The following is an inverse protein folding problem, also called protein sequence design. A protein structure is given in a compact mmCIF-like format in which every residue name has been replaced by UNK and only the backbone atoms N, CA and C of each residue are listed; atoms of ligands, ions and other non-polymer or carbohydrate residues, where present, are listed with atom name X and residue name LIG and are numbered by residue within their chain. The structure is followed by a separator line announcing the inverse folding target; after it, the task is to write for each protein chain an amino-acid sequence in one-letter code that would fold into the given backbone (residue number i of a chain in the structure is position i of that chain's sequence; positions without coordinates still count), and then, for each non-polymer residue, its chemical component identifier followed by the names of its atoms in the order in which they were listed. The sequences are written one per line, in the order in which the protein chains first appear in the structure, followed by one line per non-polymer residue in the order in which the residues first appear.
data_IF_895080410881
#
_entry.id   IF_895080410881
#
_cell.length_a   1.000
_cell.length_b   1.000
_cell.length_c   1.000
_cell.angle_alpha   90.00
_cell.angle_beta   90.00
_cell.angle_gamma   90.00
#
_symmetry.space_group_name_H-M   'P 1'
#
loop_
_entity.id
_entity.type
_entity.pdbx_description
1 polymer ?
#
# COMPACT_ATOMS: atom_id res chain seq x y z
N UNK A 1 43.78 24.88 35.30
CA UNK A 1 44.17 24.77 33.61
C UNK A 1 45.29 23.53 33.21
N UNK A 2 44.44 22.56 32.05
CA UNK A 2 44.87 21.47 31.91
C UNK A 2 44.84 21.37 30.85
N UNK A 3 45.56 20.71 29.94
CA UNK A 3 45.29 21.38 27.84
C UNK A 3 44.21 19.81 27.70
N UNK A 4 43.81 20.79 26.82
CA UNK A 4 42.82 19.27 25.74
C UNK A 4 43.59 18.54 25.53
N UNK A 5 42.59 17.43 25.09
CA UNK A 5 42.80 16.35 23.98
C UNK A 5 43.08 16.16 22.88
N UNK A 6 44.00 15.55 21.84
CA UNK A 6 43.70 15.55 20.49
C UNK A 6 42.75 14.42 19.74
N UNK A 7 41.83 15.49 19.51
CA UNK A 7 40.41 14.53 18.89
C UNK A 7 40.87 13.68 17.70
N UNK A 8 40.73 12.19 17.84
CA UNK A 8 40.90 11.35 16.46
C UNK A 8 40.02 11.82 15.75
N UNK A 9 40.43 12.47 14.37
CA UNK A 9 39.76 12.41 13.21
C UNK A 9 38.48 11.40 12.51
N UNK A 10 37.94 11.73 12.93
CA UNK A 10 37.26 10.57 12.13
C UNK A 10 37.55 10.88 10.82
N UNK A 11 37.68 9.21 10.02
CA UNK A 11 37.68 9.66 8.44
C UNK A 11 36.91 10.07 7.77
N UNK A 12 36.87 10.81 7.05
CA UNK A 12 35.49 11.32 5.93
C UNK A 12 36.01 9.98 5.06
N UNK A 13 34.59 9.25 5.14
CA UNK A 13 34.51 8.64 3.82
C UNK A 13 33.94 8.79 2.78
N UNK A 14 34.40 9.42 1.96
CA UNK A 14 33.97 9.81 0.78
C UNK A 14 33.29 9.22 -0.07
N UNK A 15 32.05 9.33 0.37
CA UNK A 15 30.96 8.26 -0.30
C UNK A 15 30.86 8.95 -2.38
N UNK A 16 31.35 8.33 -2.88
CA UNK A 16 31.11 8.90 -4.41
C UNK A 16 29.80 8.47 -4.59
N UNK A 17 28.60 9.46 -4.77
CA UNK A 17 27.00 8.91 -4.94
C UNK A 17 27.30 8.03 -6.18
N UNK A 18 26.69 6.71 -5.84
CA UNK A 18 26.25 5.98 -6.70
C UNK A 18 25.43 6.38 -8.16
N UNK A 19 26.11 5.91 -9.47
CA UNK A 19 25.46 6.26 -10.64
C UNK A 19 24.21 6.16 -10.33
N UNK A 20 23.00 7.05 -10.66
CA UNK A 20 21.38 7.19 -10.47
C UNK A 20 20.86 5.67 -10.87
N UNK A 21 21.37 5.76 -12.19
CA UNK A 21 20.71 4.85 -12.57
C UNK A 21 20.77 3.43 -11.74
N UNK A 22 21.76 2.92 -10.91
CA UNK A 22 22.28 1.91 -9.76
C UNK A 22 21.55 1.95 -9.09
N UNK A 23 20.95 3.49 -8.59
CA UNK A 23 20.27 3.34 -7.51
C UNK A 23 18.61 2.94 -7.77
N UNK A 24 18.26 3.79 -8.92
CA UNK A 24 16.55 3.79 -8.98
C UNK A 24 16.54 2.06 -10.15
N UNK A 25 17.65 1.23 -10.36
CA UNK A 25 17.93 -0.11 -10.60
C UNK A 25 17.77 -0.91 -9.28
N UNK A 26 18.21 -1.03 -7.84
CA UNK A 26 17.94 -0.75 -6.76
C UNK A 26 16.46 -0.61 -6.20
N UNK A 27 16.14 0.25 -6.07
CA UNK A 27 14.16 0.82 -6.29
C UNK A 27 13.71 -0.23 -6.98
N UNK A 28 13.80 -0.34 -8.18
CA UNK A 28 13.28 -0.92 -8.74
C UNK A 28 13.17 -2.70 -7.82
N UNK A 29 14.06 -3.24 -8.44
CA UNK A 29 14.28 -4.23 -7.69
C UNK A 29 13.82 -4.89 -5.93
N UNK A 30 14.09 -3.83 -5.03
CA UNK A 30 13.49 -3.77 -4.32
C UNK A 30 12.11 -3.84 -4.13
N UNK A 31 11.30 -2.58 -4.84
CA UNK A 31 10.36 -2.89 -5.16
C UNK A 31 9.30 -4.17 -5.86
N UNK A 32 10.16 -4.58 -6.63
CA UNK A 32 9.39 -6.27 -7.12
C UNK A 32 9.62 -7.23 -6.29
N UNK A 33 10.56 -7.15 -5.51
CA UNK A 33 11.12 -8.69 -4.27
C UNK A 33 9.93 -8.82 -3.73
N UNK A 34 9.85 -6.99 -2.97
CA UNK A 34 8.59 -6.70 -1.70
C UNK A 34 7.29 -7.51 -2.10
N UNK A 35 6.90 -6.93 -3.50
CA UNK A 35 5.93 -7.28 -3.61
C UNK A 35 5.65 -9.20 -4.13
N UNK A 36 6.60 -8.98 -4.52
CA UNK A 36 6.62 -10.92 -4.75
C UNK A 36 6.53 -11.28 -3.55
N UNK A 37 6.85 -10.83 -2.49
CA UNK A 37 6.65 -11.57 -1.02
C UNK A 37 5.12 -11.32 -0.30
N UNK A 38 4.67 -10.32 -0.43
CA UNK A 38 2.81 -9.99 0.20
C UNK A 38 1.98 -10.18 -1.44
N UNK A 39 2.43 -10.16 -2.20
CA UNK A 39 1.33 -10.87 -3.25
C UNK A 39 0.90 -12.32 -2.86
N UNK A 40 1.16 -13.18 -2.67
CA UNK A 40 0.30 -14.15 -1.73
C UNK A 40 -0.54 -14.00 -1.12
N UNK A 41 -0.58 -13.20 -0.03
CA UNK A 41 -1.15 -12.94 1.19
C UNK A 41 -2.25 -12.15 0.95
N UNK A 42 -2.12 -11.31 0.00
CA UNK A 42 -3.11 -10.02 -0.30
C UNK A 42 -4.15 -10.53 -1.36
N UNK A 43 -3.62 -11.53 -2.77
CA UNK A 43 -4.54 -12.06 -3.47
C UNK A 43 -5.70 -12.82 -2.63
N UNK A 44 -4.74 -14.03 -1.46
CA UNK A 44 -5.89 -14.43 -0.76
C UNK A 44 -7.25 -13.69 -0.23
N UNK A 45 -6.21 -12.22 0.42
CA UNK A 45 -7.39 -11.39 1.23
C UNK A 45 -8.17 -10.95 -0.19
N UNK A 46 -8.10 -10.16 -0.39
CA UNK A 46 -8.71 -9.89 -2.24
C UNK A 46 -9.87 -10.77 -2.80
N UNK A 47 -9.05 -11.99 -2.73
CA UNK A 47 -10.32 -12.72 -3.70
C UNK A 47 -11.38 -12.95 -2.32
N UNK A 48 -11.36 -13.62 -1.07
CA UNK A 48 -11.90 -13.51 0.06
C UNK A 48 -13.22 -12.51 -0.02
N UNK A 49 -12.65 -11.26 -0.27
CA UNK A 49 -13.38 -10.46 0.08
C UNK A 49 -14.30 -9.95 -1.31
N UNK A 50 -13.85 -10.50 -2.03
CA UNK A 50 -14.45 -10.64 -3.68
C UNK A 50 -15.77 -11.62 -3.70
N UNK A 51 -15.33 -12.48 -3.19
CA UNK A 51 -16.14 -13.78 -2.66
C UNK A 51 -17.04 -13.52 -2.08
N UNK A 52 -16.74 -12.84 -0.76
CA UNK A 52 -17.89 -12.42 0.51
C UNK A 52 -19.23 -11.88 -0.26
N UNK A 53 -18.53 -10.77 -0.82
CA UNK A 53 -19.75 -9.55 -1.37
C UNK A 53 -20.74 -10.13 -2.47
N UNK A 54 -19.93 -11.31 -3.47
CA UNK A 54 -20.61 -11.56 -4.44
C UNK A 54 -21.20 -12.89 -4.40
N UNK A 55 -21.47 -13.79 -3.44
CA UNK A 55 -21.51 -15.21 -2.60
C UNK A 55 -22.74 -15.39 -1.50
N UNK A 56 -22.17 -14.23 -0.33
CA UNK A 56 -22.43 -14.23 0.52
C UNK A 56 -21.90 -15.29 1.76
N UNK A 57 -20.94 -15.61 0.73
CA UNK A 57 -20.18 -16.92 1.89
C UNK A 57 -19.51 -16.60 2.70
N UNK A 58 -19.12 -17.08 4.00
CA UNK A 58 -18.65 -16.75 5.13
C UNK A 58 -16.61 -16.62 5.21
N UNK A 59 -16.32 -15.69 4.93
CA UNK A 59 -14.82 -15.08 4.33
C UNK A 59 -13.92 -16.52 5.32
N UNK A 60 -13.89 -16.87 6.51
CA UNK A 60 -13.09 -17.89 6.87
C UNK A 60 -13.23 -19.23 6.26
N UNK A 61 -14.27 -19.17 5.91
CA UNK A 61 -14.66 -20.54 4.73
C UNK A 61 -13.77 -20.92 3.55
N UNK A 62 -13.82 -19.14 3.24
CA UNK A 62 -13.36 -18.91 1.70
C UNK A 62 -11.56 -18.94 1.99
N UNK A 63 -11.13 -18.14 2.52
CA UNK A 63 -9.70 -18.03 2.94
C UNK A 63 -9.30 -19.73 3.71
N UNK A 64 -9.99 -20.77 3.96
CA UNK A 64 -9.49 -21.83 4.35
C UNK A 64 -9.34 -22.88 3.30
N UNK A 65 -10.56 -22.40 2.45
CA UNK A 65 -10.17 -23.54 1.25
C UNK A 65 -9.25 -22.79 0.01
N UNK A 66 -9.13 -21.41 0.30
CA UNK A 66 -7.76 -21.19 -0.94
C UNK A 66 -6.47 -21.79 -0.44
N UNK A 67 -6.72 -21.53 1.08
CA UNK A 67 -5.11 -21.89 1.77
C UNK A 67 -4.38 -22.96 1.67
N UNK A 68 -5.35 -24.18 1.76
CA UNK A 68 -5.76 -25.34 1.47
C UNK A 68 -5.56 -25.64 0.00
N UNK A 69 -5.81 -24.60 -1.01
CA UNK A 69 -6.07 -25.05 -2.18
C UNK A 69 -4.21 -24.32 -2.78
N UNK A 70 -3.73 -23.23 -2.35
CA UNK A 70 -2.60 -23.15 -2.45
C UNK A 70 -1.38 -23.99 -2.12
N UNK A 71 -1.71 -24.66 -0.76
CA UNK A 71 -1.18 -25.44 -0.47
C UNK A 71 -0.82 -26.67 -1.39
N UNK A 72 -1.98 -27.21 -1.73
CA UNK A 72 -2.23 -28.56 -2.83
C UNK A 72 -2.02 -28.39 -4.04
N UNK A 73 -1.80 -27.31 -4.80
CA UNK A 73 -1.14 -26.73 -5.79
C UNK A 73 -0.29 -25.72 -6.39
N UNK A 74 1.30 -25.02 -5.67
CA UNK A 74 2.01 -24.08 -5.35
C UNK A 74 1.85 -23.56 -6.51
N UNK A 75 2.18 -24.16 -7.62
CA UNK A 75 2.71 -23.98 -8.75
C UNK A 75 1.67 -23.09 -10.14
N UNK A 76 0.99 -23.51 -10.13
CA UNK A 76 -0.46 -22.98 -10.45
C UNK A 76 -1.09 -22.04 -10.35
N UNK A 77 -0.77 -21.55 -8.61
CA UNK A 77 -0.74 -20.77 -7.72
C UNK A 77 -0.28 -19.43 -8.12
N UNK A 78 1.18 -19.74 -7.86
CA UNK A 78 2.48 -18.63 -8.25
C UNK A 78 2.29 -18.03 -9.52
N UNK A 79 1.68 -18.97 -11.02
CA UNK A 79 1.39 -18.55 -11.98
C UNK A 79 0.24 -18.00 -12.51
N UNK A 80 -0.72 -17.75 -11.40
CA UNK A 80 -2.03 -17.23 -12.04
C UNK A 80 -2.36 -15.58 -11.98
N UNK A 81 -2.96 -15.40 -12.80
CA UNK A 81 -3.45 -13.92 -13.41
C UNK A 81 -3.91 -13.39 -12.10
N UNK A 82 -4.48 -14.42 -11.14
CA UNK A 82 -5.10 -12.56 -9.99
C UNK A 82 -3.82 -12.47 -8.98
N UNK A 83 -2.75 -13.50 -8.79
CA UNK A 83 -1.24 -13.03 -8.44
C UNK A 83 -0.38 -12.07 -8.88
N UNK A 84 -0.26 -12.26 -10.48
CA UNK A 84 0.33 -11.24 -11.43
C UNK A 84 -0.45 -9.66 -11.39
N UNK A 85 -1.91 -9.51 -11.36
CA UNK A 85 -2.35 -8.50 -11.06
C UNK A 85 -1.96 -7.51 -9.47
N UNK A 86 -2.00 -8.53 -8.70
CA UNK A 86 -1.46 -7.93 -7.29
C UNK A 86 -0.22 -7.58 -7.30
N UNK A 87 0.86 -8.62 -7.93
CA UNK A 87 2.08 -8.37 -7.78
C UNK A 87 2.45 -7.07 -8.94
N UNK A 88 2.18 -6.68 -9.88
CA UNK A 88 1.64 -5.78 -10.72
C UNK A 88 1.63 -4.59 -9.80
N UNK A 89 0.43 -4.25 -9.06
CA UNK A 89 -0.20 -3.27 -8.51
C UNK A 89 0.83 -2.95 -7.52
N UNK A 90 1.33 -3.73 -6.62
CA UNK A 90 2.60 -3.24 -5.14
C UNK A 90 3.63 -3.38 -5.97
N UNK A 91 4.22 -4.19 -7.02
CA UNK A 91 5.35 -3.48 -7.55
C UNK A 91 5.45 -2.15 -8.04
N UNK A 92 4.85 -2.02 -9.40
CA UNK A 92 4.26 -0.67 -9.23
C UNK A 92 4.39 0.82 -8.47
N UNK A 93 3.96 0.35 -7.30
CA UNK A 93 3.58 1.44 -6.08
C UNK A 93 4.88 1.90 -5.21
N UNK A 94 5.51 0.33 -5.03
CA UNK A 94 6.48 0.45 -4.51
C UNK A 94 8.10 0.90 -5.44
N UNK A 95 8.06 0.42 -6.09
CA UNK A 95 9.07 1.39 -7.75
C UNK A 95 9.01 2.85 -7.31
N UNK A 96 7.21 3.56 -7.89
CA UNK A 96 6.94 4.62 -7.89
C UNK A 96 7.64 5.31 -6.24
N UNK A 97 7.45 4.99 -5.32
CA UNK A 97 7.83 5.42 -4.23
C UNK A 97 9.35 5.54 -3.85
N UNK A 98 9.73 4.15 -3.97
CA UNK A 98 11.12 4.13 -3.85
C UNK A 98 11.94 5.39 -4.97
N UNK A 99 11.57 5.03 -6.17
CA UNK A 99 11.89 6.32 -7.33
C UNK A 99 12.03 7.91 -7.03
N UNK A 100 11.00 8.25 -6.51
CA UNK A 100 10.62 9.12 -6.21
C UNK A 100 11.51 9.75 -4.73
N UNK A 101 11.70 8.68 -3.77
CA UNK A 101 12.31 9.43 -3.03
C UNK A 101 13.46 9.67 -3.36
N UNK A 102 14.65 8.58 -4.36
CA UNK A 102 15.56 8.60 -4.81
C UNK A 102 15.81 10.09 -6.03
N UNK A 103 14.85 10.10 -6.19
CA UNK A 103 15.07 11.55 -7.39
C UNK A 103 14.56 12.73 -6.71
N UNK A 104 13.34 12.73 -5.86
CA UNK A 104 13.79 14.11 -4.71
C UNK A 104 14.89 14.73 -4.29
N UNK A 105 15.37 13.31 -3.16
CA UNK A 105 16.38 13.35 -2.57
C UNK A 105 17.81 13.83 -3.29
N UNK A 106 17.97 13.65 -4.97
CA UNK A 106 18.60 13.86 -5.45
C UNK A 106 18.98 15.27 -6.22
N UNK A 107 17.59 15.51 -6.45
CA UNK A 107 17.00 16.98 -7.32
C UNK A 107 16.63 17.76 -6.49
N UNK A 108 15.64 17.48 -5.83
CA UNK A 108 14.67 18.73 -4.93
C UNK A 108 14.82 18.83 -3.38
N UNK A 109 15.97 18.24 -2.70
CA UNK A 109 16.22 18.59 -1.33
C UNK A 109 15.35 17.42 -0.62
N UNK A 110 15.08 17.39 0.82
CA UNK A 110 15.11 16.60 1.88
C UNK A 110 13.34 16.98 2.27
N UNK A 111 13.03 18.07 1.89
CA UNK A 111 11.98 18.95 2.16
C UNK A 111 10.97 18.43 0.87
N UNK A 112 11.22 18.26 -0.26
CA UNK A 112 10.39 17.84 -1.38
C UNK A 112 9.83 16.35 -1.02
N UNK A 113 10.71 15.32 -0.46
CA UNK A 113 10.44 14.06 -0.37
C UNK A 113 9.00 13.41 -0.05
N UNK A 114 8.22 13.94 0.72
CA UNK A 114 7.47 13.80 1.56
C UNK A 114 6.42 14.03 0.55
N UNK A 115 6.49 14.83 0.13
CA UNK A 115 5.48 15.33 -1.31
C UNK A 115 5.60 14.66 -2.36
N UNK A 116 6.36 14.34 -2.93
CA UNK A 116 7.42 13.65 -4.31
C UNK A 116 6.78 12.47 -4.18
N UNK A 117 7.15 11.48 -3.22
CA UNK A 117 6.45 10.19 -2.95
C UNK A 117 4.90 10.03 -2.43
N UNK A 118 4.30 10.75 -2.15
CA UNK A 118 2.92 10.96 -2.02
C UNK A 118 2.23 11.28 -3.07
N UNK A 119 2.68 12.20 -3.90
CA UNK A 119 2.10 12.68 -5.02
C UNK A 119 1.86 11.54 -6.38
N UNK A 120 3.25 10.89 -6.45
CA UNK A 120 4.08 10.12 -7.45
C UNK A 120 3.01 8.59 -6.90
N UNK A 121 2.95 8.53 -5.86
CA UNK A 121 2.55 6.64 -5.50
C UNK A 121 0.79 7.07 -5.49
N UNK A 122 -0.07 7.88 -4.65
CA UNK A 122 -1.17 8.46 -5.27
C UNK A 122 -1.49 8.76 -6.82
N UNK A 123 -1.03 8.86 -7.80
CA UNK A 123 -1.03 9.11 -8.99
C UNK A 123 -0.87 7.63 -9.63
N UNK A 124 -0.10 6.68 -9.27
CA UNK A 124 0.45 5.40 -9.40
C UNK A 124 -0.82 4.37 -8.96
N UNK A 125 -0.74 4.42 -7.63
CA UNK A 125 -1.82 3.62 -7.20
C UNK A 125 -2.54 3.24 -7.02
N UNK A 126 -4.08 4.49 -7.36
CA UNK A 126 -5.21 4.49 -7.30
C UNK A 126 -5.48 3.69 -8.95
N UNK A 127 -5.03 3.99 -9.83
CA UNK A 127 -5.33 4.10 -11.48
C UNK A 127 -4.89 2.20 -11.27
N UNK A 128 -4.10 1.78 -10.76
CA UNK A 128 -3.55 -0.08 -10.59
C UNK A 128 -4.70 -0.47 -9.92
N UNK A 129 -4.97 0.40 -8.42
CA UNK A 129 -6.38 -0.20 -7.35
C UNK A 129 -6.90 0.01 -8.54
N UNK A 130 -7.58 0.51 -9.11
CA UNK A 130 -8.85 0.12 -9.81
C UNK A 130 -8.88 -0.76 -11.02
N UNK A 131 -7.52 -1.11 -11.59
CA UNK A 131 -7.75 -2.30 -12.86
C UNK A 131 -7.67 -3.55 -11.80
N UNK A 132 -7.04 -3.36 -10.84
CA UNK A 132 -7.06 -4.35 -9.86
C UNK A 132 -8.37 -4.82 -9.69
N UNK A 133 -8.69 -3.82 -8.95
CA UNK A 133 -10.38 -4.25 -8.37
C UNK A 133 -11.17 -4.65 -9.51
N UNK A 134 -11.19 -4.11 -11.09
CA UNK A 134 -12.01 -4.56 -11.92
C UNK A 134 -11.97 -6.02 -12.49
N UNK A 135 -10.65 -6.31 -12.40
CA UNK A 135 -10.25 -7.96 -12.68
C UNK A 135 -10.48 -8.92 -12.16
N UNK A 136 -10.66 -8.42 -10.78
CA UNK A 136 -11.41 -9.07 -9.37
C UNK A 136 -12.41 -9.29 -9.83
N UNK A 137 -13.48 -8.47 -9.96
CA UNK A 137 -14.69 -8.68 -10.32
C UNK A 137 -14.76 -9.37 -11.24
N UNK A 138 -14.39 -9.53 -12.59
CA UNK A 138 -14.55 -10.06 -13.69
C UNK A 138 -13.87 -11.99 -13.35
N UNK A 139 -12.90 -11.82 -12.39
CA UNK A 139 -12.61 -13.56 -12.43
C UNK A 139 -13.09 -13.86 -11.07
N UNK A 140 -13.58 -13.11 -10.10
CA UNK A 140 -14.70 -14.15 -9.12
C UNK A 140 -16.18 -13.14 -8.77
N UNK A 141 -15.99 -12.49 -9.26
CA UNK A 141 -17.58 -12.10 -9.21
C UNK A 141 -18.45 -13.21 -10.03
N UNK A 142 -19.99 -13.14 -9.30
CA UNK A 142 -20.90 -14.14 -9.53
C UNK A 142 -21.20 -14.62 -10.74
N UNK A 143 -20.51 -14.04 -11.36
CA UNK A 143 -20.28 -14.28 -12.72
C UNK A 143 -20.13 -14.92 -14.03
N UNK A 144 -18.98 -16.01 -13.12
CA UNK A 144 -18.08 -16.50 -13.46
C UNK A 144 -18.13 -18.48 -14.95
N UNK A 145 -19.93 -17.93 -14.71
CA UNK A 145 -20.48 -19.17 -15.64
C UNK A 145 -20.82 -18.66 -17.01
N UNK A 146 -21.18 -17.07 -17.19
CA UNK A 146 -21.49 -16.82 -18.36
C UNK A 146 -20.54 -15.53 -18.73
N UNK A 147 -19.91 -15.59 -19.56
CA UNK A 147 -18.93 -14.17 -20.44
C UNK A 147 -20.13 -13.65 -20.97
N UNK A 148 -20.77 -12.19 -20.38
CA UNK A 148 -21.52 -10.98 -20.56
C UNK A 148 -22.73 -10.87 -19.85
N UNK A 149 -22.41 -10.81 -18.53
CA UNK A 149 -23.33 -10.20 -17.78
C UNK A 149 -22.26 -8.90 -16.60
N UNK A 150 -21.75 -8.24 -17.03
CA UNK A 150 -21.16 -7.08 -16.87
C UNK A 150 -22.09 -5.86 -17.31
N UNK A 151 -22.92 -5.38 -16.71
CA UNK A 151 -24.37 -5.18 -17.03
C UNK A 151 -23.55 -3.76 -18.12
N UNK A 152 -24.06 -3.81 -19.54
CA UNK A 152 -23.25 -2.60 -19.98
C UNK A 152 -23.86 -1.35 -20.08
N UNK A 153 -24.68 -0.83 -19.59
CA UNK A 153 -24.82 0.23 -19.06
C UNK A 153 -24.05 0.85 -17.91
N UNK A 154 -23.06 2.20 -18.49
CA UNK A 154 -22.15 2.55 -17.70
C UNK A 154 -22.98 3.59 -16.81
N UNK A 155 -23.36 2.99 -15.85
CA UNK A 155 -23.94 3.97 -14.20
C UNK A 155 -23.11 4.95 -14.83
N UNK A 156 -23.29 6.39 -15.04
CA UNK A 156 -22.50 7.28 -14.58
C UNK A 156 -21.65 7.62 -13.68
N UNK A 157 -20.32 7.52 -12.97
CA UNK A 157 -20.09 7.34 -11.67
C UNK A 157 -20.33 8.97 -11.49
N UNK A 158 -21.15 8.91 -10.03
CA UNK A 158 -21.26 10.24 -9.33
C UNK A 158 -20.05 10.84 -8.94
N UNK A 159 -19.59 11.80 -9.50
CA UNK A 159 -18.87 13.14 -9.21
C UNK A 159 -18.55 12.73 -7.59
N UNK A 160 -19.44 12.76 -6.40
CA UNK A 160 -19.39 13.01 -5.11
C UNK A 160 -18.76 11.48 -4.92
N UNK A 161 -19.30 10.55 -5.57
CA UNK A 161 -18.40 9.39 -5.18
C UNK A 161 -17.22 9.14 -5.61
N UNK A 162 -16.99 9.79 -6.44
CA UNK A 162 -15.54 9.55 -7.25
C UNK A 162 -14.61 10.51 -6.77
N UNK A 163 -15.11 11.75 -6.17
CA UNK A 163 -14.11 12.56 -5.00
C UNK A 163 -13.85 11.75 -3.71
N UNK A 164 -15.25 11.22 -3.18
CA UNK A 164 -14.99 10.77 -1.92
C UNK A 164 -14.12 9.91 -1.99
N UNK A 165 -14.03 8.51 -3.03
CA UNK A 165 -13.11 7.50 -3.09
C UNK A 165 -11.88 8.23 -3.57
N UNK A 166 -11.53 8.68 -4.27
CA UNK A 166 -9.99 9.74 -4.12
C UNK A 166 -9.40 10.24 -2.69
N UNK A 167 -10.48 11.02 -2.22
CA UNK A 167 -10.28 11.45 -0.85
C UNK A 167 -9.68 9.95 0.00
N UNK A 168 -10.71 9.26 -0.13
CA UNK A 168 -10.15 8.06 1.04
C UNK A 168 -8.78 7.46 0.80
N UNK A 169 -8.15 7.00 -0.69
CA UNK A 169 -7.28 6.78 -1.54
C UNK A 169 -6.00 7.82 -0.91
N UNK A 170 -6.07 8.92 -1.10
CA UNK A 170 -5.39 9.63 -0.62
C UNK A 170 -4.83 9.59 1.01
N UNK A 171 -5.84 9.23 1.77
CA UNK A 171 -5.41 9.31 3.10
C UNK A 171 -5.06 8.02 3.61
N UNK A 172 -5.21 6.98 2.62
CA UNK A 172 -4.74 5.71 2.36
C UNK A 172 -3.07 5.64 2.17
N UNK A 173 -2.39 6.42 1.00
CA UNK A 173 -1.65 6.45 0.40
C UNK A 173 -0.41 7.68 1.47
N UNK A 174 -1.06 8.28 2.44
CA UNK A 174 -0.25 9.44 3.05
C UNK A 174 -0.48 8.96 4.17
N UNK A 175 -1.11 7.89 4.88
CA UNK A 175 -0.86 7.22 5.72
C UNK A 175 0.22 6.13 5.53
N UNK A 176 0.39 5.47 4.92
CA UNK A 176 1.05 4.58 4.26
C UNK A 176 2.60 4.85 3.97
N UNK A 177 2.55 6.10 3.48
CA UNK A 177 3.97 6.19 2.61
C UNK A 177 4.86 7.60 2.96
N UNK A 178 3.77 8.78 3.56
CA UNK A 178 4.32 9.66 4.44
C UNK A 178 3.74 10.11 6.09
N UNK A 179 3.00 9.50 6.19
CA UNK A 179 2.44 9.72 7.59
C UNK A 179 3.23 8.95 8.46
N UNK A 180 3.83 7.81 8.17
CA UNK A 180 4.63 6.74 9.12
C UNK A 180 6.07 7.87 9.59
N UNK A 181 6.91 8.46 8.31
CA UNK A 181 7.92 8.78 8.87
C UNK A 181 7.90 10.31 9.62
N UNK A 182 6.96 10.69 9.62
CA UNK A 182 6.38 12.03 10.73
C UNK A 182 6.38 11.33 11.64
N UNK A 183 5.41 10.45 12.12
CA UNK A 183 5.25 10.27 13.79
C UNK A 183 6.44 9.10 14.12
N UNK A 184 7.23 8.83 13.44
CA UNK A 184 8.70 8.13 13.75
C UNK A 184 9.35 9.26 14.35
N UNK A 185 9.74 10.52 13.27
CA UNK A 185 10.24 11.36 13.91
C UNK A 185 9.64 12.05 15.35
N UNK A 186 8.51 12.07 15.60
CA UNK A 186 8.36 12.32 16.63
C UNK A 186 8.19 11.63 18.08
N UNK A 187 8.66 10.36 17.45
CA UNK A 187 8.74 9.49 18.87
C UNK A 187 10.18 9.86 19.75
N UNK A 188 9.51 9.63 21.12
CA UNK A 188 10.72 10.11 22.58
C UNK A 188 11.44 9.01 21.67
N UNK A 189 13.13 9.10 22.37
CA UNK A 189 14.38 8.20 22.02
C UNK A 189 14.06 7.22 23.30
N UNK A 190 13.17 7.65 24.26
CA UNK A 190 12.97 7.40 25.79
C UNK A 190 11.78 5.70 25.84
N UNK A 191 10.96 6.23 24.60
CA UNK A 191 10.09 4.95 24.18
C UNK A 191 10.74 3.80 23.45
N UNK A 192 11.52 3.92 22.22
CA UNK A 192 12.56 2.79 21.66
C UNK A 192 14.12 3.68 21.04
N UNK A 193 14.41 2.94 21.30
CA UNK A 193 16.43 3.60 21.54
C UNK A 193 17.18 4.02 20.15
N UNK A 194 16.39 2.93 19.25
CA UNK A 194 17.27 2.64 17.81
C UNK A 194 15.55 3.77 16.62
N UNK A 195 16.58 4.63 16.32
CA UNK A 195 15.56 5.30 15.05
C UNK A 195 15.39 4.31 13.65
N UNK A 196 15.78 2.96 13.74
CA UNK A 196 15.39 2.28 12.95
C UNK A 196 13.89 0.98 13.33
N UNK A 197 13.97 1.11 14.76
CA UNK A 197 12.76 0.16 15.81
C UNK A 197 11.93 1.50 15.44
N UNK A 198 12.00 2.66 15.43
CA UNK A 198 11.01 3.97 15.38
C UNK A 198 10.29 4.01 14.03
N UNK A 199 11.26 3.17 12.86
CA UNK A 199 10.45 3.66 11.83
C UNK A 199 9.83 2.59 11.54
N UNK A 200 10.35 1.09 12.02
CA UNK A 200 9.78 -0.13 11.81
C UNK A 200 8.08 -0.23 12.36
N UNK A 201 8.15 0.18 13.57
CA UNK A 201 7.20 0.39 14.51
C UNK A 201 5.89 1.43 13.91
N UNK A 202 6.55 2.66 13.29
CA UNK A 202 5.18 3.29 12.55
C UNK A 202 5.03 2.47 11.21
N UNK A 203 5.76 2.31 10.22
CA UNK A 203 5.44 1.85 9.14
C UNK A 203 4.31 0.40 9.48
N UNK A 204 4.72 -0.52 10.78
CA UNK A 204 3.83 -1.63 10.49
C UNK A 204 2.42 -1.12 11.16
N UNK A 205 2.20 0.41 11.72
CA UNK A 205 1.02 0.57 13.05
C UNK A 205 0.42 2.00 11.93
N UNK A 206 1.15 2.77 11.87
CA UNK A 206 0.45 3.88 11.12
C UNK A 206 -0.76 3.63 9.74
N UNK A 207 -0.49 2.52 8.78
CA UNK A 207 -1.19 2.61 7.60
C UNK A 207 -2.35 1.81 8.24
N UNK A 208 -2.35 0.66 9.39
CA UNK A 208 -3.64 -0.09 9.83
C UNK A 208 -4.46 0.83 10.50
N UNK A 209 -3.70 2.38 11.43
CA UNK A 209 -4.59 3.28 12.18
C UNK A 209 -5.14 4.15 11.35
N UNK A 210 -4.73 4.39 10.09
CA UNK A 210 -5.29 5.21 8.75
C UNK A 210 -6.34 4.63 8.42
N UNK A 211 -6.61 3.29 8.61
CA UNK A 211 -8.12 2.72 8.19
C UNK A 211 -9.21 3.31 9.06
N UNK A 212 -9.17 3.59 10.51
CA UNK A 212 -9.76 4.64 11.17
C UNK A 212 -10.51 5.43 11.02
N UNK A 213 -9.85 6.10 10.19
CA UNK A 213 -10.28 7.68 9.02
C UNK A 213 -10.30 7.00 8.00
N UNK A 214 -10.06 6.05 7.17
CA UNK A 214 -10.45 5.74 5.88
C UNK A 214 -11.53 5.34 5.26
N UNK A 215 -11.60 4.17 6.43
CA UNK A 215 -12.79 3.41 6.13
C UNK A 215 -14.34 3.99 6.30
N UNK A 216 -14.56 4.98 7.15
CA UNK A 216 -15.24 5.62 6.90
C UNK A 216 -16.04 6.46 5.53
N UNK A 217 -14.58 6.96 5.70
CA UNK A 217 -14.75 7.74 3.44
C UNK A 217 -15.28 6.55 2.82
N UNK A 218 -14.88 5.44 2.78
CA UNK A 218 -15.19 4.40 2.35
C UNK A 218 -16.54 4.17 2.20
N UNK A 219 -17.47 4.29 3.19
CA UNK A 219 -18.53 3.74 3.56
C UNK A 219 -19.52 5.03 2.74
N UNK A 220 -19.22 6.13 3.29
CA UNK A 220 -19.76 7.51 2.71
C UNK A 220 -19.83 7.55 1.24
N UNK A 221 -18.24 7.12 0.67
CA UNK A 221 -18.28 6.90 -0.93
C UNK A 221 -19.17 5.87 -1.59
N UNK A 222 -19.09 4.46 -1.06
CA UNK A 222 -20.35 3.34 -1.53
C UNK A 222 -21.61 3.91 -1.41
N UNK A 223 -21.87 5.13 -0.39
CA UNK A 223 -23.29 5.45 -0.47
C UNK A 223 -23.86 6.38 -1.27
N UNK A 224 -22.44 7.30 -1.39
CA UNK A 224 -22.76 8.17 -2.92
C UNK A 224 -22.67 7.45 -4.14
N UNK A 225 -22.57 6.12 -4.30
CA UNK A 225 -22.70 5.71 -5.29
C UNK A 225 -23.57 5.01 -5.51
N UNK A 226 -24.72 4.46 -4.59
CA UNK A 226 -25.47 3.95 -4.32
C UNK A 226 -26.95 4.40 -4.46
N UNK A 227 -26.68 5.92 -3.65
CA UNK A 227 -28.09 6.10 -3.33
C UNK A 227 -27.42 7.96 -3.96
N UNK A 228 -27.87 7.72 -5.28
CA UNK A 228 -27.36 9.14 -5.93
C UNK A 228 -28.33 10.33 -5.75
N UNK A 229 -29.47 9.93 -5.13
CA UNK A 229 -30.49 11.25 -4.88
C UNK A 229 -29.51 12.06 -3.74
N UNK A 230 -30.37 13.34 -4.14
CA UNK A 230 -30.10 14.73 -3.07
C UNK A 230 -30.30 14.13 -2.17
N UNK A 231 -29.65 14.12 -0.85
CA UNK A 231 -29.53 13.47 0.64
C UNK A 231 -28.91 14.33 1.44
N UNK A 232 -29.33 14.51 2.83
CA UNK A 232 -28.56 15.30 3.68
C UNK A 232 -27.43 14.44 4.17
N UNK A 233 -26.09 14.87 4.01
CA UNK A 233 -24.90 14.54 4.62
C UNK A 233 -25.30 13.23 6.18
N UNK A 234 -26.10 13.82 7.32
CA UNK A 234 -26.46 13.25 8.14
C UNK A 234 -27.45 11.99 7.77
N UNK A 235 -28.38 11.62 6.97
CA UNK A 235 -28.74 10.14 6.39
C UNK A 235 -27.95 9.27 5.67
N UNK A 236 -26.83 9.79 5.45
CA UNK A 236 -26.17 8.74 4.70
C UNK A 236 -25.11 8.35 6.25
N UNK A 237 -24.39 9.81 6.49
CA UNK A 237 -23.69 9.14 7.61
C UNK A 237 -24.48 7.85 9.01
N UNK A 238 -25.55 8.40 9.02
CA UNK A 238 -26.78 7.54 9.88
C UNK A 238 -26.74 6.59 9.43
N UNK A 239 -26.80 5.91 7.85
CA UNK A 239 -26.65 4.85 7.11
C UNK A 239 -25.69 4.03 7.04
N UNK A 240 -24.48 4.49 6.83
CA UNK A 240 -23.16 3.90 7.54
C UNK A 240 -22.86 3.56 8.44
N UNK A 241 -23.04 4.04 9.71
CA UNK A 241 -22.49 4.00 11.08
C UNK A 241 -22.90 2.55 11.54
N UNK A 242 -23.75 2.00 11.17
CA UNK A 242 -23.26 0.46 11.76
C UNK A 242 -22.71 -1.18 11.13
N UNK A 243 -22.36 -0.01 9.74
CA UNK A 243 -21.24 -0.89 8.94
C UNK A 243 -19.96 -0.64 8.94
N UNK A 244 -19.69 0.42 9.70
CA UNK A 244 -18.28 1.08 10.04
C UNK A 244 -17.12 0.39 10.77
N UNK A 245 -17.70 -0.67 12.24
CA UNK A 245 -16.80 -1.43 13.26
C UNK A 245 -16.53 -2.20 11.80
N UNK A 246 -17.29 -3.38 11.23
CA UNK A 246 -16.69 -4.39 10.65
C UNK A 246 -16.09 -3.89 9.35
N UNK A 247 -15.88 -3.23 8.49
CA UNK A 247 -15.52 -2.21 7.12
C UNK A 247 -13.57 -1.61 7.93
N UNK A 248 -13.89 -0.75 9.03
CA UNK A 248 -12.89 -1.28 9.97
C UNK A 248 -11.74 -2.10 9.82
N UNK A 249 -12.49 -3.23 10.55
CA UNK A 249 -11.66 -4.62 10.88
C UNK A 249 -11.08 -4.86 9.62
N UNK A 250 -11.74 -5.13 8.62
CA UNK A 250 -11.60 -5.80 6.95
C UNK A 250 -10.72 -5.02 6.15
N UNK A 251 -10.64 -4.04 6.25
CA UNK A 251 -9.76 -2.87 5.87
C UNK A 251 -8.54 -3.16 6.62
N UNK A 252 -8.09 -3.00 7.51
CA UNK A 252 -7.12 -3.11 8.41
C UNK A 252 -6.28 -4.14 8.27
N UNK A 253 -7.32 -5.67 8.17
CA UNK A 253 -6.45 -6.91 7.96
C UNK A 253 -5.84 -6.68 5.84
N UNK A 254 -6.52 -6.24 5.10
CA UNK A 254 -6.43 -5.92 3.77
C UNK A 254 -4.72 -4.85 3.92
N UNK A 255 -4.37 -3.81 4.82
CA UNK A 255 -3.57 -3.15 4.98
C UNK A 255 -2.27 -3.99 5.51
N UNK A 256 -2.57 -4.78 6.26
CA UNK A 256 -0.67 -5.09 6.65
C UNK A 256 -0.23 -5.94 5.82
N UNK A 257 -0.54 -6.43 5.42
CA UNK A 257 0.58 -7.42 4.13
C UNK A 257 1.06 -6.21 3.49
N UNK A 258 0.44 -5.64 2.91
CA UNK A 258 0.69 -4.71 1.17
C UNK A 258 1.64 -3.73 2.09
N UNK A 259 0.88 -2.51 3.18
CA UNK A 259 1.38 -0.93 3.31
C UNK A 259 2.28 -1.38 4.77
N UNK A 260 2.15 -2.39 5.40
CA UNK A 260 2.72 -2.68 6.55
C UNK A 260 3.82 -3.61 6.59
N UNK A 261 3.54 -4.77 6.21
CA UNK A 261 5.01 -5.96 6.22
C UNK A 261 6.04 -5.56 4.67
N UNK A 262 4.81 -4.99 3.61
CA UNK A 262 5.52 -4.59 2.10
C UNK A 262 6.38 -3.54 2.31
N UNK A 263 5.71 -2.66 3.18
CA UNK A 263 6.53 -1.05 3.04
C UNK A 263 8.49 -1.62 3.70
N UNK A 264 7.91 -2.26 4.86
CA UNK A 264 9.21 -2.22 5.93
C UNK A 264 10.18 -3.43 4.95
N UNK A 265 9.31 -4.43 4.51
CA UNK A 265 10.44 -5.12 3.22
C UNK A 265 11.05 -4.56 2.51
N UNK A 266 10.44 -3.98 1.71
CA UNK A 266 10.80 -3.04 0.89
C UNK A 266 11.85 -1.66 0.61
N UNK A 267 11.78 -1.58 2.29
CA UNK A 267 12.55 -0.38 2.94
C UNK A 267 13.89 -1.19 2.92
N UNK A 268 13.93 -2.07 4.01
CA UNK A 268 14.83 -3.32 3.71
C UNK A 268 15.86 -3.86 2.45
N UNK A 269 15.09 -3.94 1.45
CA UNK A 269 15.33 -4.57 0.63
C UNK A 269 15.86 -3.36 -0.14
N UNK A 270 15.43 -2.14 -0.44
CA UNK A 270 15.95 -1.17 -1.22
C UNK A 270 17.39 -0.37 -0.48
N UNK A 271 17.33 -0.80 1.17
CA UNK A 271 18.73 -0.35 1.66
C UNK A 271 20.11 -1.27 1.67
N UNK A 272 19.48 -2.71 1.28
CA UNK A 272 20.34 -3.66 0.90
C UNK A 272 20.97 -3.31 -0.81
N UNK A 273 20.13 -3.28 -1.23
CA UNK A 273 20.51 -2.96 -3.14
C UNK A 273 21.56 -1.68 -3.07
N UNK A 274 21.41 -0.28 -2.15
CA UNK A 274 21.69 0.93 -2.36
C UNK A 274 23.10 0.78 -1.46
N UNK A 275 23.18 -0.30 -0.65
CA UNK A 275 24.71 -0.73 0.09
C UNK A 275 25.46 -1.32 -1.06
N UNK A 276 24.80 -2.82 -1.90
CA UNK A 276 25.47 -3.55 -2.36
C UNK A 276 26.31 -2.91 -3.90
N UNK A 277 25.51 -2.00 -4.18
CA UNK A 277 25.92 -0.89 -5.46
C UNK A 277 27.40 -1.46 -5.58
N UNK A 278 28.14 -2.21 -6.64
CA UNK A 278 29.33 -2.52 -6.62
C UNK A 278 30.27 -0.75 -6.79
N UNK A 279 31.29 -0.80 -5.92
CA UNK A 279 32.47 0.07 -6.31
C UNK A 279 32.94 -0.20 -8.05
N UNK A 280 32.30 0.59 -8.87
CA UNK A 280 32.70 0.31 -9.86
C UNK A 280 33.98 1.07 -10.15
N UNK A 281 35.18 1.04 -9.70
CA UNK A 281 36.27 1.34 -10.33
C UNK A 281 36.88 0.90 -11.10
#
# INVERSE_FOLDING_TARGET
MTRGAPAKAVADTNQHPCPLLQQLAGDLAAGAMSAFLISPAVTILDRAVVERTSTGRPLIRGLRSQLSSALRRPGSFFLSKPLAIVWTLYAGTYATANGATTLAERFDGPAAVSTATFASTFLVNVPLGVWKDLRFAEIFGAGGSTPGAVSTTPRKLPRAATATFLVRDAVTIFGSFTLPTWVSAAVPDGLMASPHAKATLTQLTVPVMSQLVASPIHLIALDYYDRQQRLPFSDRVAKTREHVPSTIVMRCIRIIPAFSVGCVANLELRSLFHKWSPRIE
#
